data_IF_294377444566
#
_entry.id   IF_294377444566
#
_cell.length_a   1.000
_cell.length_b   1.000
_cell.length_c   1.000
_cell.angle_alpha   90.00
_cell.angle_beta   90.00
_cell.angle_gamma   90.00
#
_symmetry.space_group_name_H-M   'P 1'
#
loop_
_entity.id
_entity.type
_entity.pdbx_description
1 polymer ?
#
# COMPACT_ATOMS: atom_id res chain seq x y z
N UNK A 1 18.83 26.85 17.10
CA UNK A 1 17.71 26.23 18.00
C UNK A 1 16.02 26.84 16.38
N UNK A 2 16.20 27.23 15.74
CA UNK A 2 15.23 27.09 14.31
C UNK A 2 15.64 26.62 13.26
N UNK A 3 17.32 26.71 13.03
CA UNK A 3 17.61 25.84 11.74
C UNK A 3 17.12 24.02 12.32
N UNK A 4 17.80 23.87 13.46
CA UNK A 4 17.34 22.50 13.82
C UNK A 4 16.18 22.18 13.87
N UNK A 5 15.09 22.91 14.36
CA UNK A 5 13.46 22.75 13.90
C UNK A 5 13.33 22.55 12.47
N UNK A 6 13.82 23.17 11.90
CA UNK A 6 13.46 23.47 10.09
C UNK A 6 14.02 22.02 9.72
N UNK A 7 15.39 21.32 10.09
CA UNK A 7 15.87 20.39 9.98
C UNK A 7 14.97 19.23 10.07
N UNK A 8 14.40 19.06 11.28
CA UNK A 8 13.40 17.98 11.77
C UNK A 8 11.90 18.18 10.99
N UNK A 9 11.55 19.31 10.74
CA UNK A 9 10.52 19.29 9.92
C UNK A 9 10.63 18.87 8.35
N UNK A 10 11.63 18.81 8.12
CA UNK A 10 12.19 18.37 6.40
C UNK A 10 11.74 16.75 6.88
N UNK A 11 12.86 16.18 7.66
CA UNK A 11 12.62 14.96 7.87
C UNK A 11 11.44 14.30 7.88
N UNK A 12 10.71 15.10 8.84
CA UNK A 12 9.46 14.43 9.27
C UNK A 12 8.85 14.25 7.48
N UNK A 13 8.61 15.14 6.67
CA UNK A 13 8.14 15.24 5.55
C UNK A 13 8.54 14.32 4.70
N UNK A 14 9.61 14.22 4.65
CA UNK A 14 10.61 13.08 3.65
C UNK A 14 9.93 11.95 4.21
N UNK A 15 10.06 11.46 5.75
CA UNK A 15 9.70 10.19 6.25
C UNK A 15 8.20 9.76 5.87
N UNK A 16 7.29 10.61 5.90
CA UNK A 16 5.90 10.58 5.52
C UNK A 16 5.44 10.37 4.26
N UNK A 17 6.32 11.37 3.34
CA UNK A 17 6.53 10.69 1.72
C UNK A 17 6.40 9.25 1.89
N UNK A 18 7.63 9.24 2.44
CA UNK A 18 8.36 7.36 1.89
C UNK A 18 7.20 6.55 2.66
N UNK A 19 6.23 6.81 3.69
CA UNK A 19 5.34 5.79 4.11
C UNK A 19 4.51 6.14 2.86
N UNK A 20 3.78 7.03 2.76
CA UNK A 20 2.62 7.07 1.60
C UNK A 20 3.12 6.17 0.38
N UNK A 21 4.16 6.59 0.16
CA UNK A 21 4.84 5.78 -1.41
C UNK A 21 4.36 4.10 -0.85
N UNK A 22 5.19 4.00 0.35
CA UNK A 22 5.17 2.07 0.62
C UNK A 22 3.90 1.72 0.59
N UNK A 23 2.98 2.20 1.69
CA UNK A 23 1.25 1.99 1.84
C UNK A 23 0.30 2.18 0.24
N UNK A 24 1.51 2.38 -0.50
CA UNK A 24 0.48 2.95 -2.03
C UNK A 24 1.00 1.35 -2.94
N UNK A 25 2.39 1.82 -2.77
CA UNK A 25 2.76 -0.06 -3.34
C UNK A 25 2.63 -1.25 -2.97
N UNK A 26 2.35 -1.40 -1.91
CA UNK A 26 1.88 -2.25 -0.90
C UNK A 26 0.57 -3.05 -1.63
N UNK A 27 -0.14 -1.96 -1.10
CA UNK A 27 -1.67 -1.78 -1.85
C UNK A 27 -1.68 -2.51 -3.42
N UNK A 28 -0.86 -1.84 -4.22
CA UNK A 28 -0.84 -1.88 -5.66
C UNK A 28 -0.33 -3.32 -6.02
N UNK A 29 0.53 -3.76 -5.20
CA UNK A 29 1.10 -5.19 -5.37
C UNK A 29 -0.19 -6.07 -4.95
N UNK A 30 -0.99 -6.24 -4.03
CA UNK A 30 -1.86 -6.51 -3.62
C UNK A 30 -2.97 -7.48 -4.86
N UNK A 31 -3.16 -5.92 -5.73
CA UNK A 31 -3.73 -6.00 -6.37
C UNK A 31 -3.23 -6.74 -7.95
N UNK A 32 -2.17 -6.56 -7.99
CA UNK A 32 -1.78 -6.95 -9.09
C UNK A 32 -1.54 -9.10 -9.02
N UNK A 33 -1.45 -9.48 -7.83
CA UNK A 33 -1.14 -10.30 -7.33
C UNK A 33 -1.74 -11.63 -8.10
N UNK A 34 -1.11 -12.20 -9.16
CA UNK A 34 -1.68 -13.42 -10.04
C UNK A 34 -2.76 -14.70 -8.66
N UNK A 35 -3.75 -14.73 -9.17
CA UNK A 35 -4.90 -15.59 -8.78
C UNK A 35 -5.02 -16.60 -9.55
N UNK A 36 -5.72 -18.12 -9.71
CA UNK A 36 -6.43 -18.86 -10.40
C UNK A 36 -7.58 -18.92 -10.17
N UNK A 37 -7.40 -19.41 -8.71
CA UNK A 37 -8.99 -19.34 -7.77
C UNK A 37 -8.85 -18.22 -6.66
N UNK A 38 -10.61 -17.76 -6.47
CA UNK A 38 -10.49 -17.00 -5.12
C UNK A 38 -10.03 -17.12 -3.59
N UNK A 39 -9.74 -17.84 -3.32
CA UNK A 39 -9.01 -18.48 -2.58
C UNK A 39 -7.19 -18.15 -2.53
N UNK A 40 -6.75 -18.00 -4.06
CA UNK A 40 -5.28 -17.44 -3.74
C UNK A 40 -5.12 -15.96 -3.48
N UNK A 41 -6.43 -15.09 -3.14
CA UNK A 41 -6.23 -13.80 -2.84
C UNK A 41 -6.20 -13.48 -1.36
N UNK A 42 -5.37 -13.08 -1.15
CA UNK A 42 -5.28 -12.63 0.11
C UNK A 42 -6.65 -11.97 1.51
N UNK A 43 -7.41 -12.61 2.30
CA UNK A 43 -8.63 -11.73 2.80
C UNK A 43 -8.34 -11.67 3.56
N UNK A 44 -8.40 -9.91 3.82
CA UNK A 44 -7.81 -8.78 4.55
C UNK A 44 -9.38 -8.18 4.91
N UNK A 45 -10.42 -8.96 5.43
CA UNK A 45 -11.49 -7.55 6.12
C UNK A 45 -10.90 -6.39 6.44
N UNK A 46 -11.63 -5.39 5.92
CA UNK A 46 -13.29 -5.61 5.50
C UNK A 46 -13.30 -5.70 3.98
N UNK A 47 -12.10 -5.50 2.96
CA UNK A 47 -12.24 -5.57 1.85
C UNK A 47 -12.68 -7.00 1.13
N UNK A 48 -13.74 -6.89 0.81
CA UNK A 48 -14.09 -7.89 -0.15
C UNK A 48 -13.18 -8.42 -1.74
N UNK A 49 -12.07 -9.19 -1.65
CA UNK A 49 -11.33 -9.47 -2.89
C UNK A 49 -11.70 -10.50 -3.66
N UNK A 50 -11.42 -10.92 -4.76
CA UNK A 50 -11.78 -11.76 -5.77
C UNK A 50 -10.90 -11.79 -6.86
N UNK A 51 -10.70 -13.24 -7.66
CA UNK A 51 -9.68 -13.23 -8.71
C UNK A 51 -10.43 -13.16 -9.71
N UNK A 52 -10.67 -11.87 -10.31
CA UNK A 52 -10.88 -10.94 -11.95
C UNK A 52 -9.76 -11.47 -13.01
N UNK A 53 -9.65 -12.02 -13.89
CA UNK A 53 -8.84 -12.31 -14.95
C UNK A 53 -7.24 -11.84 -14.77
N UNK A 54 -7.42 -13.12 -13.70
CA UNK A 54 -6.22 -13.96 -13.34
C UNK A 54 -5.61 -12.45 -12.40
N UNK A 55 -6.33 -11.94 -11.84
CA UNK A 55 -5.63 -10.95 -10.74
C UNK A 55 -6.65 -10.70 -9.64
N UNK A 56 -6.30 -10.29 -8.20
CA UNK A 56 -7.01 -10.19 -6.95
C UNK A 56 -7.45 -8.78 -7.79
N UNK A 57 -8.76 -8.43 -7.31
CA UNK A 57 -9.31 -7.21 -7.09
C UNK A 57 -10.33 -7.04 -6.50
N UNK A 58 -10.35 -5.73 -5.63
CA UNK A 58 -10.86 -5.46 -4.71
C UNK A 58 -12.66 -5.22 -4.77
N UNK A 59 -13.88 -5.49 -4.51
CA UNK A 59 -14.74 -5.29 -5.17
C UNK A 59 -15.81 -4.57 -3.42
#
# INVERSE_FOLDING_TARGET
MAETLKFVYVLILFISTFLVIIVYDSKTFYFSLPCKIDKDCPRNPPLNIRCRKSFCVQI
#
